data_IF_096229853916
#
_entry.id   IF_096229853916
#
_cell.length_a   1.000
_cell.length_b   1.000
_cell.length_c   1.000
_cell.angle_alpha   90.00
_cell.angle_beta   90.00
_cell.angle_gamma   90.00
#
_symmetry.space_group_name_H-M   'P 1'
#
loop_
_entity.id
_entity.type
_entity.pdbx_description
1 polymer ?
#
# COMPACT_ATOMS: atom_id res chain seq x y z
N UNK A 1 10.14 7.25 16.92
CA UNK A 1 9.17 6.32 15.81
C UNK A 1 7.89 6.07 16.85
N UNK A 2 6.77 6.45 17.02
CA UNK A 2 5.92 6.06 17.32
C UNK A 2 4.53 6.01 16.32
N UNK A 3 4.56 5.17 15.70
CA UNK A 3 3.25 4.37 14.84
C UNK A 3 1.84 4.20 15.91
N UNK A 4 0.91 4.70 16.04
CA UNK A 4 -0.34 4.34 17.03
C UNK A 4 -1.12 2.41 16.35
N UNK A 5 -0.64 2.51 15.45
CA UNK A 5 -1.52 1.04 14.96
C UNK A 5 -0.78 0.15 16.22
N UNK A 6 -2.32 -0.35 16.51
CA UNK A 6 -2.62 -1.43 17.42
C UNK A 6 -2.66 -2.49 16.50
N UNK A 7 -2.25 -3.56 17.02
CA UNK A 7 -1.97 -4.73 16.43
C UNK A 7 -1.71 -5.11 14.64
N UNK A 8 -0.61 -4.64 14.51
CA UNK A 8 0.19 -4.77 12.73
C UNK A 8 -0.01 -5.63 12.14
N UNK A 9 -0.44 -5.23 10.77
CA UNK A 9 -0.94 -7.27 10.06
C UNK A 9 0.45 -7.27 9.26
N UNK A 10 0.83 -5.99 8.81
CA UNK A 10 1.46 -5.65 7.18
C UNK A 10 1.62 -3.89 6.85
N UNK A 11 2.31 -4.25 5.74
CA UNK A 11 2.87 -2.93 5.61
C UNK A 11 2.67 -2.84 4.18
N UNK A 12 2.40 -1.72 3.47
CA UNK A 12 2.22 -1.56 2.23
C UNK A 12 3.45 -0.32 1.60
N UNK A 13 4.39 -0.65 0.77
CA UNK A 13 5.12 0.83 0.63
C UNK A 13 4.92 0.93 -1.07
N UNK A 14 5.24 2.55 -0.63
CA UNK A 14 4.39 3.25 -2.06
C UNK A 14 5.14 4.99 -1.92
N UNK A 15 5.21 6.08 -2.67
CA UNK A 15 5.64 7.23 -3.00
C UNK A 15 4.45 7.87 -2.96
N UNK A 16 3.55 7.97 -2.02
CA UNK A 16 1.78 8.44 -2.39
C UNK A 16 2.17 10.14 -2.09
N UNK A 17 3.01 10.79 -2.30
CA UNK A 17 2.74 12.08 -2.48
C UNK A 17 3.63 12.42 -3.51
N UNK A 18 4.65 11.40 -4.34
CA UNK A 18 5.04 12.09 -5.57
C UNK A 18 6.26 12.64 -5.60
N UNK A 19 7.02 12.52 -4.12
CA UNK A 19 8.29 13.57 -3.75
C UNK A 19 9.97 12.28 -4.24
N UNK A 20 9.33 11.05 -4.52
CA UNK A 20 10.79 10.46 -4.51
C UNK A 20 11.02 9.33 -3.44
N UNK A 21 10.38 9.79 -2.37
CA UNK A 21 10.69 8.80 -0.88
C UNK A 21 9.45 8.15 -0.57
N UNK A 22 9.82 6.82 -0.55
CA UNK A 22 8.78 5.37 -0.71
C UNK A 22 8.12 5.96 1.07
N UNK A 23 6.75 6.12 1.02
CA UNK A 23 5.79 6.35 2.37
C UNK A 23 5.25 5.11 2.76
N UNK A 24 4.87 4.72 3.74
CA UNK A 24 4.25 3.33 4.35
C UNK A 24 3.10 3.55 5.04
N UNK A 25 2.23 2.51 4.57
CA UNK A 25 0.76 2.55 4.71
C UNK A 25 1.10 1.29 6.05
N UNK A 26 0.30 1.32 6.79
CA UNK A 26 0.34 0.08 7.76
C UNK A 26 -1.12 -0.28 8.59
N UNK A 27 -1.23 -1.71 7.67
CA UNK A 27 -2.67 -2.47 8.11
C UNK A 27 -3.09 -2.61 9.53
N UNK A 28 -3.84 -2.12 10.33
CA UNK A 28 -3.81 -2.48 11.96
C UNK A 28 -4.95 -3.09 12.21
N UNK A 29 -5.39 -3.60 13.45
CA UNK A 29 -6.60 -3.74 14.19
C UNK A 29 -6.64 -5.30 14.03
N UNK A 30 -7.71 -5.28 14.95
CA UNK A 30 -7.82 -7.27 15.63
C UNK A 30 -9.07 -7.37 15.63
N UNK A 31 -9.74 -8.39 15.22
CA UNK A 31 -11.10 -8.47 14.66
C UNK A 31 -11.93 -8.53 16.22
N UNK A 32 -11.89 -9.82 17.28
CA UNK A 32 -12.45 -10.26 18.01
C UNK A 32 -11.46 -10.44 19.18
N UNK A 33 -11.80 -10.17 20.61
CA UNK A 33 -12.97 -9.15 20.74
C UNK A 33 -12.32 -7.78 20.72
N UNK A 34 -11.49 -7.85 20.88
CA UNK A 34 -10.55 -6.40 20.92
C UNK A 34 -11.24 -4.82 20.32
N UNK A 35 -10.36 -4.04 20.26
CA UNK A 35 -10.51 -2.36 20.07
C UNK A 35 -10.16 -2.60 18.70
N UNK A 36 -10.81 -1.55 18.18
CA UNK A 36 -10.63 -0.76 16.75
C UNK A 36 -9.18 -0.53 16.88
N UNK A 37 -8.26 -0.89 15.95
CA UNK A 37 -6.45 0.16 16.14
C UNK A 37 -6.69 0.28 14.67
N UNK A 38 -6.77 1.89 14.50
CA UNK A 38 -6.34 2.47 13.44
C UNK A 38 -5.07 2.15 12.29
N UNK A 39 -5.06 2.23 10.84
CA UNK A 39 -4.55 1.71 9.83
C UNK A 39 -3.02 3.42 10.57
N UNK A 40 -2.20 3.16 9.91
CA UNK A 40 -1.24 4.29 10.28
C UNK A 40 -0.73 4.25 8.45
N UNK A 41 -0.77 5.88 8.51
CA UNK A 41 0.16 6.33 6.70
C UNK A 41 0.95 7.22 7.32
N UNK A 42 2.66 6.58 6.96
CA UNK A 42 3.71 7.38 7.25
C UNK A 42 3.84 8.02 6.26
N UNK A 43 4.20 9.45 5.82
CA UNK A 43 5.14 10.17 4.86
C UNK A 43 6.87 10.14 5.44
N UNK A 44 7.58 10.07 4.66
CA UNK A 44 8.38 10.05 4.63
C UNK A 44 9.05 11.24 4.21
N UNK A 45 9.80 11.64 4.92
CA UNK A 45 10.74 12.89 4.53
C UNK A 45 11.94 12.93 4.32
N UNK A 46 12.53 12.91 2.93
CA UNK A 46 14.09 12.53 2.15
C UNK A 46 14.33 11.45 2.92
N UNK A 47 14.01 10.26 3.69
CA UNK A 47 14.70 9.25 4.36
C UNK A 47 15.08 9.53 5.92
N UNK A 48 14.95 10.70 6.28
CA UNK A 48 15.08 11.05 7.92
C UNK A 48 13.95 11.00 9.01
N UNK A 49 13.23 11.01 8.58
CA UNK A 49 12.02 10.79 9.18
C UNK A 49 11.15 10.36 8.72
N UNK A 50 9.86 9.83 9.69
CA UNK A 50 8.27 9.37 9.10
C UNK A 50 7.60 10.61 9.71
N UNK A 51 6.22 10.71 9.37
CA UNK A 51 5.18 11.99 9.90
C UNK A 51 4.02 10.71 9.96
N UNK A 52 3.34 10.85 10.93
CA UNK A 52 1.71 10.06 10.80
C UNK A 52 0.87 11.45 10.31
N UNK A 53 0.42 10.48 9.46
CA UNK A 53 -0.56 11.50 8.50
C UNK A 53 -1.80 11.06 7.97
N UNK A 54 -2.32 9.73 8.85
CA UNK A 54 -3.76 9.02 8.68
C UNK A 54 -4.81 10.00 8.73
N UNK A 55 -4.80 10.50 9.49
CA UNK A 55 -5.69 11.63 9.64
C UNK A 55 -5.49 12.96 9.23
N UNK A 56 -4.85 13.60 8.87
CA UNK A 56 -4.13 14.35 7.64
C UNK A 56 -4.80 14.20 6.32
N UNK A 57 -4.36 12.97 6.03
CA UNK A 57 -4.95 12.51 4.72
C UNK A 57 -6.42 11.95 4.64
N UNK A 58 -7.39 11.69 5.76
CA UNK A 58 -8.02 11.34 5.31
C UNK A 58 -8.28 9.63 5.25
N UNK A 59 -6.92 9.15 6.09
CA UNK A 59 -6.99 7.81 5.74
C UNK A 59 -8.05 7.53 7.39
N UNK A 60 -7.75 8.11 8.28
CA UNK A 60 -8.91 8.08 9.52
C UNK A 60 -8.97 9.09 9.87
N UNK A 61 -10.39 9.32 10.96
CA UNK A 61 -11.17 8.12 10.67
C UNK A 61 -11.82 7.23 9.68
N UNK A 62 -12.33 6.20 9.68
CA UNK A 62 -13.18 5.36 8.53
C UNK A 62 -13.99 6.56 7.91
N UNK A 63 -14.58 6.49 6.52
CA UNK A 63 -15.21 7.63 6.23
C UNK A 63 -16.87 7.20 6.61
N UNK A 64 -17.21 6.24 6.73
CA UNK A 64 -18.55 5.80 7.35
C UNK A 64 -18.96 6.11 9.04
N UNK A 65 -17.27 6.76 9.80
CA UNK A 65 -17.69 6.17 11.18
C UNK A 65 -17.64 4.71 11.69
N UNK A 66 -18.01 3.78 11.29
CA UNK A 66 -17.77 2.23 11.96
C UNK A 66 -16.56 1.85 12.17
N UNK A 67 -16.74 1.76 13.16
CA UNK A 67 -15.61 0.71 13.81
C UNK A 67 -15.58 -0.57 14.52
N UNK A 68 -17.16 -1.04 14.41
CA UNK A 68 -17.37 -2.52 14.08
C UNK A 68 -18.52 -3.42 13.85
N UNK A 69 -18.94 -4.34 13.65
CA UNK A 69 -20.22 -4.83 13.24
C UNK A 69 -20.41 -6.36 13.82
N UNK A 70 -21.69 -6.47 13.44
CA UNK A 70 -22.31 -7.73 14.52
C UNK A 70 -21.23 -9.03 13.29
N UNK A 71 -20.47 -10.02 14.21
CA UNK A 71 -20.15 -10.77 14.01
C UNK A 71 -20.34 -11.90 13.82
N UNK A 72 -20.84 -12.61 15.22
CA UNK A 72 -22.34 -13.76 15.20
C UNK A 72 -23.24 -13.45 15.96
N UNK A 73 -24.51 -14.24 16.01
CA UNK A 73 -25.37 -14.17 17.27
C UNK A 73 -25.50 -15.46 17.89
N UNK A 74 -25.41 -14.92 19.30
CA UNK A 74 -25.60 -16.31 20.04
C UNK A 74 -27.23 -16.44 20.14
N UNK A 75 -27.64 -17.80 20.52
CA UNK A 75 -28.78 -18.37 21.07
C UNK A 75 -28.78 -18.53 22.69
N UNK A 76 -28.61 -17.56 23.31
CA UNK A 76 -28.34 -18.19 24.83
C UNK A 76 -29.49 -18.89 25.90
N UNK A 77 -30.71 -18.56 25.06
CA UNK A 77 -31.51 -19.66 25.59
C UNK A 77 -31.64 -20.86 25.37
N UNK A 78 -31.03 -21.11 23.91
CA UNK A 78 -31.14 -22.34 23.12
C UNK A 78 -29.42 -23.23 23.40
N UNK A 79 -29.50 -23.33 21.79
CA UNK A 79 -28.16 -24.13 21.60
C UNK A 79 -27.46 -23.57 22.14
N UNK A 80 -26.65 -21.71 22.08
CA UNK A 80 -25.48 -21.41 22.95
C UNK A 80 -25.18 -20.95 23.95
N UNK A 81 -26.46 -21.50 25.12
CA UNK A 81 -26.55 -21.54 26.31
C UNK A 81 -25.12 -21.27 27.17
N UNK A 82 -24.12 -22.30 27.14
CA UNK A 82 -23.10 -22.67 27.31
C UNK A 82 -21.70 -21.97 27.11
N UNK A 83 -22.14 -20.94 26.02
CA UNK A 83 -20.88 -20.14 25.53
C UNK A 83 -20.59 -19.67 26.70
N UNK A 84 -19.04 -18.68 26.62
CA UNK A 84 -18.87 -18.00 27.65
C UNK A 84 -19.49 -16.64 27.61
N UNK A 85 -19.54 -16.02 26.22
CA UNK A 85 -19.95 -14.85 25.71
C UNK A 85 -21.75 -14.81 26.66
N UNK A 86 -22.59 -16.25 26.46
CA UNK A 86 -23.82 -15.86 27.09
C UNK A 86 -23.83 -16.18 28.84
N UNK A 87 -22.80 -16.03 29.72
CA UNK A 87 -22.59 -16.13 31.18
C UNK A 87 -23.77 -14.64 31.43
N UNK A 88 -24.57 -15.19 31.77
CA UNK A 88 -25.67 -14.14 32.82
C UNK A 88 -26.72 -13.44 31.48
N UNK A 89 -26.49 -13.68 30.68
CA UNK A 89 -27.57 -13.59 29.16
C UNK A 89 -28.92 -14.35 29.26
N UNK A 90 -29.66 -13.94 28.72
CA UNK A 90 -30.70 -14.26 27.85
C UNK A 90 -31.17 -14.06 26.77
N UNK A 91 -31.57 -14.69 26.05
CA UNK A 91 -32.07 -14.53 24.66
C UNK A 91 -31.12 -14.28 23.49
N UNK A 92 -31.46 -13.34 22.39
CA UNK A 92 -30.30 -13.34 21.29
C UNK A 92 -29.30 -12.39 21.56
N UNK A 93 -28.19 -13.02 22.02
CA UNK A 93 -26.84 -12.22 22.05
C UNK A 93 -25.84 -11.84 20.76
N UNK A 94 -26.02 -10.52 19.96
CA UNK A 94 -25.53 -10.33 19.05
C UNK A 94 -23.58 -9.63 19.49
N UNK A 95 -22.95 -10.71 18.94
CA UNK A 95 -21.43 -10.94 19.47
C UNK A 95 -20.51 -9.68 18.22
N UNK A 96 -19.79 -8.35 18.86
CA UNK A 96 -19.50 -7.54 17.41
C UNK A 96 -18.10 -7.93 17.78
N UNK A 97 -17.56 -8.00 16.69
CA UNK A 97 -16.36 -7.67 16.12
C UNK A 97 -15.70 -6.39 15.63
N UNK A 98 -14.61 -6.23 15.84
CA UNK A 98 -14.05 -4.92 15.29
C UNK A 98 -13.74 -4.90 13.90
N UNK A 99 -13.64 -3.67 13.17
CA UNK A 99 -13.05 -4.06 12.09
C UNK A 99 -11.48 -3.35 12.10
N UNK A 100 -11.23 -4.09 10.99
CA UNK A 100 -9.61 -3.90 11.08
C UNK A 100 -9.05 -4.19 9.72
N UNK A 101 -8.08 -3.54 9.00
CA UNK A 101 -7.26 -4.12 7.73
C UNK A 101 -6.44 -5.72 8.14
N UNK A 102 -6.47 -6.25 7.28
CA UNK A 102 -5.41 -7.34 7.32
C UNK A 102 -4.40 -7.05 5.93
N UNK A 103 -4.62 -6.36 4.85
CA UNK A 103 -3.39 -6.56 4.15
C UNK A 103 -4.23 -5.35 3.18
N UNK A 104 -2.97 -4.55 2.18
CA UNK A 104 -3.03 -3.63 1.31
C UNK A 104 -2.45 -3.76 0.09
N UNK A 105 -2.64 -3.10 -0.51
CA UNK A 105 -2.15 -2.58 -2.06
C UNK A 105 -1.87 -1.00 -1.98
N UNK A 106 -1.01 -0.89 -2.72
CA UNK A 106 -0.63 0.46 -3.50
C UNK A 106 -0.67 0.77 -4.92
N UNK A 107 -1.10 1.27 -5.75
CA UNK A 107 -1.35 1.10 -6.52
C UNK A 107 -1.85 2.29 -7.25
N UNK A 108 -2.10 2.71 -8.30
CA UNK A 108 -2.40 4.02 -9.52
C UNK A 108 -3.90 3.40 -9.56
N UNK A 109 -5.06 3.01 -9.39
CA UNK A 109 -5.66 2.24 -9.79
C UNK A 109 -6.93 3.20 -10.78
N UNK A 110 -7.27 4.09 -10.60
CA UNK A 110 -8.32 5.05 -11.69
C UNK A 110 -7.16 5.40 -13.16
N UNK A 111 -6.25 5.24 -12.75
CA UNK A 111 -4.97 6.17 -14.19
C UNK A 111 -4.94 7.31 -14.00
N UNK A 112 -4.89 8.13 -12.96
CA UNK A 112 -5.16 9.87 -12.82
C UNK A 112 -3.31 9.93 -12.44
N UNK A 113 -2.66 9.30 -12.29
CA UNK A 113 -1.11 9.31 -11.90
C UNK A 113 -0.63 9.21 -10.72
N UNK A 114 -1.45 9.95 -9.48
CA UNK A 114 -1.18 9.29 -8.17
C UNK A 114 -1.46 8.23 -7.72
N UNK A 115 -0.90 8.06 -6.21
CA UNK A 115 -1.16 6.40 -5.69
C UNK A 115 -2.32 6.39 -4.77
N UNK A 116 -2.63 5.08 -4.94
CA UNK A 116 -4.21 5.24 -4.28
C UNK A 116 -3.93 3.85 -3.13
N UNK A 117 -4.95 3.42 -2.29
CA UNK A 117 -4.46 2.24 -1.22
C UNK A 117 -5.84 1.26 -1.43
N UNK A 118 -5.73 0.40 -1.60
CA UNK A 118 -6.71 -1.05 -1.77
C UNK A 118 -6.65 -1.47 -0.51
N UNK A 119 -7.75 -1.92 0.58
CA UNK A 119 -7.16 -2.68 1.76
C UNK A 119 -8.00 -4.00 1.55
N UNK A 120 -7.44 -4.74 2.33
CA UNK A 120 -8.72 -6.35 2.89
C UNK A 120 -8.96 -5.78 4.37
N UNK A 121 -9.69 -6.20 4.47
CA UNK A 121 -10.69 -6.07 5.47
C UNK A 121 -10.99 -7.24 6.61
N UNK A 122 -11.03 -7.32 7.76
CA UNK A 122 -11.47 -8.46 8.79
C UNK A 122 -12.86 -8.52 8.65
N UNK A 123 -13.51 -9.71 7.52
CA UNK A 123 -15.10 -9.81 7.83
C UNK A 123 -15.99 -8.83 7.25
N UNK A 124 -15.38 -7.57 6.37
CA UNK A 124 -16.19 -6.77 5.72
C UNK A 124 -15.62 -6.53 4.70
N UNK A 125 -16.05 -5.43 3.91
CA UNK A 125 -15.85 -5.00 2.57
C UNK A 125 -14.60 -4.15 2.32
N UNK A 126 -13.75 -4.75 1.21
CA UNK A 126 -12.36 -3.98 0.71
C UNK A 126 -12.92 -2.68 0.97
N UNK A 127 -11.41 -1.27 1.55
CA UNK A 127 -12.26 -0.25 1.51
C UNK A 127 -11.17 0.15 -0.01
N UNK A 128 -11.10 1.57 -0.78
CA UNK A 128 -11.08 2.14 -1.59
C UNK A 128 -10.66 3.29 -1.38
N UNK A 129 -9.49 3.92 -1.40
CA UNK A 129 -8.86 5.05 -0.58
C UNK A 129 -8.23 5.64 -1.75
N UNK A 130 -9.16 6.29 -2.34
CA UNK A 130 -8.51 6.93 -3.74
C UNK A 130 -8.25 8.14 -3.62
N UNK A 131 -7.18 8.41 -4.17
CA UNK A 131 -6.27 9.88 -3.79
C UNK A 131 -6.50 10.91 -4.99
N UNK A 132 -6.86 12.14 -4.42
CA UNK A 132 -6.82 13.59 -5.56
C UNK A 132 -5.65 14.46 -5.24
N UNK A 133 -4.82 13.18 -4.99
CA UNK A 133 -3.26 14.51 -5.40
C UNK A 133 -3.38 15.32 -6.62
N UNK A 134 -3.40 14.58 -7.68
CA UNK A 134 -3.19 14.91 -8.63
C UNK A 134 -4.16 16.15 -9.08
N UNK A 135 -5.60 16.31 -9.05
CA UNK A 135 -6.19 17.36 -9.05
C UNK A 135 -6.34 18.62 -7.89
N UNK A 136 -5.46 18.53 -7.24
CA UNK A 136 -4.56 19.05 -6.06
C UNK A 136 -3.44 20.06 -6.47
N UNK A 137 -2.41 19.16 -7.18
CA UNK A 137 -0.77 19.62 -7.41
C UNK A 137 -0.43 18.73 -8.31
N UNK A 138 0.24 19.24 -9.59
CA UNK A 138 0.94 18.52 -11.03
C UNK A 138 2.02 17.72 -10.22
N UNK A 139 2.10 16.55 -9.98
CA UNK A 139 2.99 15.56 -9.83
C UNK A 139 3.54 14.90 -11.26
N UNK A 140 4.83 14.42 -10.87
CA UNK A 140 5.56 13.95 -11.33
C UNK A 140 5.94 12.55 -11.53
N UNK A 141 6.01 12.07 -12.43
CA UNK A 141 6.13 10.44 -11.82
C UNK A 141 6.65 9.84 -13.00
N UNK A 142 7.32 8.60 -13.26
CA UNK A 142 7.54 7.53 -13.89
C UNK A 142 6.87 5.95 -13.48
N UNK A 143 6.70 4.97 -14.33
CA UNK A 143 6.17 3.95 -14.05
C UNK A 143 6.95 3.18 -14.98
N UNK A 144 7.23 1.90 -14.62
CA UNK A 144 7.75 1.12 -14.59
C UNK A 144 7.83 -0.65 -14.69
N UNK A 145 7.76 -0.76 -16.22
CA UNK A 145 7.16 -2.66 -15.77
C UNK A 145 8.46 -3.18 -17.06
N UNK A 146 8.29 -4.15 -16.44
CA UNK A 146 9.41 -4.80 -16.67
C UNK A 146 9.26 -6.52 -17.64
N UNK A 147 9.83 -6.73 -18.41
CA UNK A 147 9.69 -7.86 -18.78
C UNK A 147 11.10 -8.64 -19.45
N UNK A 148 11.52 -9.58 -18.66
CA UNK A 148 12.39 -10.56 -18.65
C UNK A 148 12.43 -11.62 -19.92
N UNK A 149 13.70 -12.07 -20.29
CA UNK A 149 13.58 -12.68 -21.53
C UNK A 149 14.33 -13.73 -20.76
N UNK A 150 16.12 -13.58 -20.45
CA UNK A 150 16.60 -14.68 -19.90
C UNK A 150 16.34 -14.72 -17.91
N UNK A 151 15.73 -13.58 -17.48
CA UNK A 151 15.31 -13.56 -16.18
C UNK A 151 14.17 -13.85 -16.26
N UNK A 152 13.41 -14.43 -15.61
CA UNK A 152 11.75 -14.32 -15.23
C UNK A 152 10.82 -13.27 -16.05
N UNK A 153 10.06 -14.02 -16.63
CA UNK A 153 8.69 -13.04 -17.46
C UNK A 153 8.59 -11.59 -17.02
N UNK A 154 8.34 -11.49 -15.69
CA UNK A 154 7.40 -10.02 -14.63
C UNK A 154 8.75 -9.67 -14.22
N UNK A 155 10.22 -10.01 -14.47
CA UNK A 155 11.80 -9.28 -14.18
C UNK A 155 11.64 -9.50 -11.99
N UNK A 156 10.72 -10.58 -11.68
CA UNK A 156 10.53 -10.26 -10.04
C UNK A 156 12.56 -10.67 -9.91
N UNK A 157 13.05 -9.72 -9.05
CA UNK A 157 14.12 -9.42 -8.18
C UNK A 157 14.99 -8.92 -9.47
N UNK A 158 14.61 -8.10 -10.02
CA UNK A 158 15.22 -6.85 -10.86
C UNK A 158 15.35 -5.80 -9.94
N UNK A 159 16.71 -5.18 -9.93
CA UNK A 159 16.98 -3.85 -8.66
C UNK A 159 16.71 -2.96 -10.31
N UNK A 160 16.25 -2.08 -9.70
CA UNK A 160 15.51 -0.82 -10.65
C UNK A 160 16.04 0.60 -9.85
N UNK A 161 17.49 1.47 -11.28
CA UNK A 161 17.42 3.13 -10.27
C UNK A 161 16.93 3.61 -11.09
N UNK A 162 16.37 4.74 -10.80
CA UNK A 162 15.68 5.88 -11.40
C UNK A 162 16.77 7.30 -10.80
N UNK A 163 17.78 7.78 -11.46
CA UNK A 163 18.56 8.69 -11.27
C UNK A 163 17.84 10.76 -11.48
N UNK A 164 17.52 10.97 -10.75
CA UNK A 164 17.06 12.44 -11.04
C UNK A 164 17.87 13.57 -10.53
N UNK A 165 18.39 14.26 -11.36
CA UNK A 165 19.32 15.63 -10.81
C UNK A 165 20.05 15.76 -9.67
N UNK A 166 20.88 13.88 -9.81
CA UNK A 166 21.89 13.59 -8.88
C UNK A 166 21.64 12.36 -7.95
N UNK A 167 20.22 12.54 -7.03
CA UNK A 167 19.75 11.86 -6.87
C UNK A 167 19.26 10.29 -6.89
N UNK A 168 19.28 9.51 -6.86
CA UNK A 168 19.27 7.97 -7.06
C UNK A 168 17.92 6.99 -6.07
N UNK A 169 17.06 6.92 -6.91
CA UNK A 169 15.99 6.20 -6.40
C UNK A 169 15.71 5.15 -6.42
N UNK A 170 15.88 3.46 -6.05
CA UNK A 170 15.94 2.47 -6.05
C UNK A 170 14.94 1.44 -5.39
N UNK A 171 14.21 0.86 -5.89
CA UNK A 171 13.10 -0.13 -5.96
C UNK A 171 13.53 -1.63 -6.52
N UNK A 172 13.45 -2.70 -5.88
CA UNK A 172 13.49 -4.24 -5.99
C UNK A 172 12.17 -4.33 -6.50
N UNK A 173 12.05 -5.00 -7.80
CA UNK A 173 11.06 -5.47 -8.23
C UNK A 173 10.34 -7.15 -7.46
N UNK A 174 10.16 -7.08 -6.13
CA UNK A 174 10.08 -8.36 -5.15
C UNK A 174 8.37 -8.89 -5.83
N UNK A 175 7.32 -8.03 -6.54
CA UNK A 175 6.08 -8.75 -6.46
C UNK A 175 5.50 -9.15 -5.64
N UNK A 176 5.71 -8.09 -4.64
CA UNK A 176 4.97 -8.14 -2.78
C UNK A 176 4.32 -6.79 -2.91
N UNK A 177 3.13 -6.77 -2.00
CA UNK A 177 2.38 -5.80 -1.51
C UNK A 177 1.76 -6.03 -0.62
N UNK A 178 1.96 -5.67 0.74
CA UNK A 178 1.25 -5.73 1.95
C UNK A 178 1.21 -7.25 2.62
N UNK A 179 0.75 -7.95 3.38
CA UNK A 179 0.41 -8.87 4.44
C UNK A 179 -0.23 -9.68 3.19
N UNK A 180 0.30 -10.88 2.90
CA UNK A 180 -0.65 -12.12 2.15
C UNK A 180 -0.47 -11.83 0.73
N UNK A 181 -0.37 -10.56 0.30
CA UNK A 181 -0.24 -9.92 -1.10
C UNK A 181 0.72 -10.00 -2.35
N UNK A 182 0.46 -9.97 -3.27
CA UNK A 182 1.14 -9.96 -4.21
C UNK A 182 0.68 -9.02 -5.26
N UNK A 183 1.65 -8.30 -6.09
CA UNK A 183 1.57 -7.58 -7.11
C UNK A 183 2.40 -7.67 -8.23
N UNK A 184 2.22 -7.60 -9.63
CA UNK A 184 2.49 -7.69 -10.58
C UNK A 184 2.80 -5.74 -11.49
N UNK A 185 2.06 -4.95 -10.44
CA UNK A 185 2.22 -3.76 -10.80
C UNK A 185 3.36 -2.83 -11.70
N UNK A 186 3.47 -2.44 -11.93
CA UNK A 186 4.56 -1.05 -12.55
C UNK A 186 5.25 -0.67 -11.08
N UNK A 187 6.64 -0.77 -11.40
CA UNK A 187 7.26 0.25 -10.32
C UNK A 187 6.97 1.40 -9.99
N UNK A 188 6.56 2.52 -9.53
CA UNK A 188 6.43 3.82 -9.19
C UNK A 188 7.25 4.72 -8.86
N UNK A 189 7.74 5.88 -9.37
CA UNK A 189 9.22 6.54 -8.87
C UNK A 189 8.45 8.04 -8.77
N UNK A 190 8.41 8.96 -7.73
CA UNK A 190 7.94 10.24 -7.95
C UNK A 190 9.42 10.67 -8.23
N UNK A 191 9.30 11.76 -9.00
CA UNK A 191 10.13 12.71 -9.59
C UNK A 191 10.56 14.21 -8.73
N UNK A 192 9.55 14.19 -7.76
CA UNK A 192 8.81 15.69 -7.08
C UNK A 192 9.02 16.43 -8.65
N UNK A 193 10.00 17.86 -8.66
CA UNK A 193 10.04 18.89 -9.34
C UNK A 193 10.20 18.78 -10.27
N UNK A 194 10.84 17.56 -10.73
CA UNK A 194 11.79 17.49 -12.22
C UNK A 194 10.62 16.86 -13.15
N UNK A 195 11.23 17.73 -14.20
CA UNK A 195 10.13 17.01 -15.42
C UNK A 195 10.47 16.11 -16.40
N UNK A 196 12.29 15.12 -16.10
CA UNK A 196 12.54 14.29 -16.66
C UNK A 196 13.53 13.54 -15.60
N UNK A 197 13.60 12.16 -16.32
CA UNK A 197 14.55 11.26 -15.18
C UNK A 197 16.12 11.59 -15.81
N UNK A 198 17.38 11.47 -15.16
CA UNK A 198 18.68 11.57 -15.77
C UNK A 198 19.03 10.05 -16.67
N UNK A 199 18.59 8.99 -16.06
CA UNK A 199 18.81 7.55 -16.31
C UNK A 199 17.61 6.56 -15.53
N UNK A 200 17.40 5.53 -16.16
CA UNK A 200 16.63 4.33 -15.63
C UNK A 200 18.05 3.32 -16.08
N UNK A 201 18.62 2.80 -15.16
CA UNK A 201 19.03 1.13 -14.98
C UNK A 201 18.48 0.17 -14.37
N UNK A 202 18.56 -0.86 -15.12
CA UNK A 202 17.85 -2.17 -14.36
C UNK A 202 18.93 -3.04 -14.65
N UNK A 203 19.22 -3.46 -13.15
CA UNK A 203 19.98 -5.25 -12.70
C UNK A 203 19.32 -5.84 -12.69
N UNK A 204 19.39 -6.87 -13.65
CA UNK A 204 18.16 -8.06 -14.55
C UNK A 204 18.72 -9.16 -13.38
N UNK A 205 17.55 -10.40 -12.74
CA UNK A 205 17.96 -11.32 -11.74
C UNK A 205 18.94 -12.22 -12.83
N UNK A 206 19.18 -12.24 -14.14
CA UNK A 206 20.50 -12.74 -15.04
C UNK A 206 21.52 -12.40 -14.65
N UNK A 207 21.38 -10.98 -14.04
CA UNK A 207 22.96 -10.27 -13.67
C UNK A 207 23.39 -9.24 -14.92
N UNK A 208 22.54 -9.28 -16.12
CA UNK A 208 22.47 -8.16 -16.91
C UNK A 208 22.55 -6.60 -16.49
N UNK A 209 22.99 -5.64 -16.55
CA UNK A 209 22.64 -4.42 -16.30
C UNK A 209 21.85 -3.63 -18.23
N UNK A 210 20.81 -3.07 -17.69
CA UNK A 210 20.71 -2.30 -19.22
C UNK A 210 20.21 -0.74 -18.31
N UNK A 211 20.61 0.27 -19.33
CA UNK A 211 20.17 1.47 -18.62
C UNK A 211 20.29 2.43 -20.39
N UNK A 212 18.63 3.27 -19.69
CA UNK A 212 18.01 4.22 -20.67
C UNK A 212 18.74 5.74 -20.16
N UNK A 213 19.20 6.45 -21.30
CA UNK A 213 19.89 7.65 -20.86
C UNK A 213 18.77 8.71 -21.99
N UNK A 214 18.15 8.65 -22.18
CA UNK A 214 17.28 9.77 -23.17
C UNK A 214 16.02 9.39 -23.52
N UNK A 215 14.86 10.14 -23.36
CA UNK A 215 13.70 10.12 -23.53
C UNK A 215 12.82 9.92 -22.94
N UNK A 216 13.19 10.20 -21.41
CA UNK A 216 12.97 9.95 -19.83
C UNK A 216 11.73 10.74 -19.22
N UNK A 217 11.03 11.43 -20.19
CA UNK A 217 9.63 12.29 -19.76
C UNK A 217 9.50 11.86 -18.37
N UNK A 218 8.56 12.60 -17.73
CA UNK A 218 7.94 12.13 -16.41
C UNK A 218 6.64 12.36 -17.23
N UNK A 219 5.86 11.80 -16.12
CA UNK A 219 4.19 11.04 -16.46
C UNK A 219 4.03 10.01 -17.58
N UNK A 220 5.28 9.20 -17.43
CA UNK A 220 4.90 8.03 -18.75
C UNK A 220 5.53 7.04 -18.16
N UNK A 221 4.50 5.37 -18.75
CA UNK A 221 5.13 4.32 -18.44
C UNK A 221 6.25 4.04 -19.48
N UNK A 222 6.99 3.16 -19.05
CA UNK A 222 8.15 2.71 -19.67
C UNK A 222 8.21 1.36 -19.53
N UNK A 223 7.69 0.95 -20.56
CA UNK A 223 7.78 -0.66 -21.16
C UNK A 223 9.28 -1.54 -20.91
N UNK A 224 10.16 -1.97 -20.37
CA UNK A 224 11.63 -2.08 -20.60
C UNK A 224 11.51 -3.69 -20.64
N UNK A 225 11.69 -4.09 -21.49
CA UNK A 225 12.69 -5.78 -22.23
C UNK A 225 13.71 -6.02 -22.07
N UNK A 226 14.39 -7.41 -20.95
CA UNK A 226 15.70 -7.59 -21.33
C UNK A 226 16.60 -7.71 -22.62
N UNK A 227 17.40 -6.75 -22.46
CA UNK A 227 17.94 -7.36 -24.27
C UNK A 227 19.11 -8.27 -23.66
N UNK A 228 19.09 -8.95 -24.78
CA UNK A 228 19.65 -10.36 -25.23
C UNK A 228 21.21 -10.63 -24.55
#
# INVERSE_FOLDING_TARGET
FRAETYWPWGFSVGDLNADGSEDVFVSGGMGYPFRYGINSLLLNQDGKRFFDSEFLLGVEPRGDGRTEKVWFTLDCDGKDKNHSECKGQTGRKKVLGTLSTRSSAIIDLDNDGDLDIVTNEFYDRPQLLISDLSEKKAIKFLKIKLTGKTSNRNGIGALVTVSVKGKKYVQLNDGKSGYLAQSSMPLYFGLGEADSADSIKVLWPSGSEQVLNSNLEANQTFHITESQ
#
